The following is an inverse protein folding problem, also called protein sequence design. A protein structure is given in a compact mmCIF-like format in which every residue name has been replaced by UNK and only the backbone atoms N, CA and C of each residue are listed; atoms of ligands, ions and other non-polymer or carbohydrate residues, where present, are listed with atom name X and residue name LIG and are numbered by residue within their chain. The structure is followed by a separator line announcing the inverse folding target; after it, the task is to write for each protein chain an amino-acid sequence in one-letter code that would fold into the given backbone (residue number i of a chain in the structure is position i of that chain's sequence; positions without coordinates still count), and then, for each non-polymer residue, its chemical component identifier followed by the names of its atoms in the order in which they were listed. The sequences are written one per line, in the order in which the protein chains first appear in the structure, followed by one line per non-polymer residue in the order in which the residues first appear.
data_IF_244977755605
#
_entry.id   IF_244977755605
#
_cell.length_a   1.000
_cell.length_b   1.000
_cell.length_c   1.000
_cell.angle_alpha   90.00
_cell.angle_beta   90.00
_cell.angle_gamma   90.00
#
_symmetry.space_group_name_H-M   'P 1'
#
loop_
_entity.id
_entity.type
_entity.pdbx_description
1 polymer ?
#
# COMPACT_ATOMS: atom_id res chain seq x y z
N UNK A 1 -10.60 13.56 3.22
CA UNK A 1 -11.32 13.26 5.21
C UNK A 1 -10.31 14.46 5.66
N UNK A 2 -8.58 14.02 5.80
CA UNK A 2 -8.10 15.19 6.69
C UNK A 2 -8.39 16.60 6.32
N UNK A 3 -8.92 17.47 5.38
CA UNK A 3 -8.88 18.38 5.45
C UNK A 3 -10.52 18.58 6.56
N UNK A 4 -11.37 17.67 6.46
CA UNK A 4 -12.93 17.55 6.64
C UNK A 4 -12.34 17.72 8.53
N UNK A 5 -11.23 16.82 8.92
CA UNK A 5 -10.58 16.60 10.11
C UNK A 5 -9.65 18.15 10.69
N UNK A 6 -9.02 18.80 9.83
CA UNK A 6 -8.39 19.94 10.70
C UNK A 6 -9.99 21.20 10.38
N UNK A 7 -10.63 21.13 9.26
CA UNK A 7 -11.66 22.05 10.01
C UNK A 7 -12.78 21.76 11.29
N UNK A 8 -13.19 20.89 11.45
CA UNK A 8 -13.94 19.97 12.38
C UNK A 8 -12.67 20.84 14.11
N UNK A 9 -11.65 20.68 13.59
CA UNK A 9 -10.78 21.10 14.88
C UNK A 9 -11.12 22.77 15.01
N UNK A 10 -10.97 22.97 13.98
CA UNK A 10 -10.94 24.27 13.64
C UNK A 10 -12.24 25.31 14.71
N UNK A 11 -13.60 24.63 14.28
CA UNK A 11 -14.29 24.94 14.56
C UNK A 11 -14.68 24.59 16.08
N UNK A 12 -13.81 23.81 16.69
CA UNK A 12 -13.66 23.26 17.97
C UNK A 12 -12.92 24.05 18.97
N UNK A 13 -11.89 24.99 18.28
CA UNK A 13 -11.08 25.48 18.93
C UNK A 13 -11.23 26.94 19.70
N UNK A 14 -12.45 27.17 20.07
CA UNK A 14 -13.31 28.06 20.65
C UNK A 14 -14.28 27.76 21.98
N UNK A 15 -14.38 26.46 21.89
CA UNK A 15 -15.66 25.87 22.44
C UNK A 15 -15.25 26.08 23.95
N UNK A 16 -15.63 26.62 24.38
CA UNK A 16 -15.56 26.93 26.43
C UNK A 16 -16.92 26.06 26.67
N UNK A 17 -17.59 25.47 25.80
CA UNK A 17 -18.34 24.75 26.20
C UNK A 17 -19.09 23.48 25.43
N UNK A 18 -19.73 22.08 25.90
CA UNK A 18 -19.31 20.86 24.79
C UNK A 18 -20.17 20.96 24.29
N UNK A 19 -21.06 21.64 24.06
CA UNK A 19 -22.31 22.00 22.74
C UNK A 19 -21.79 21.97 21.42
N UNK A 20 -20.86 22.88 21.11
CA UNK A 20 -20.26 23.75 20.11
C UNK A 20 -19.71 22.65 19.06
N UNK A 21 -18.84 21.48 19.88
CA UNK A 21 -18.15 20.30 19.22
C UNK A 21 -19.30 19.24 19.15
N UNK A 22 -20.58 19.45 19.44
CA UNK A 22 -21.44 18.47 19.39
C UNK A 22 -21.87 18.70 17.63
N UNK A 23 -22.14 19.60 17.14
CA UNK A 23 -22.01 20.08 15.58
C UNK A 23 -21.51 19.71 14.91
N UNK A 24 -19.96 18.87 15.14
CA UNK A 24 -19.15 18.31 14.23
C UNK A 24 -19.06 16.84 13.43
N UNK A 25 -18.76 16.65 12.05
CA UNK A 25 -18.69 15.44 11.75
C UNK A 25 -18.09 14.63 12.62
N UNK A 26 -18.42 13.07 13.26
CA UNK A 26 -17.91 12.40 13.75
C UNK A 26 -16.99 11.37 13.16
N UNK A 27 -15.85 12.35 13.24
CA UNK A 27 -14.51 11.59 12.34
C UNK A 27 -13.59 10.09 12.60
N UNK A 28 -13.55 10.20 13.90
CA UNK A 28 -13.47 8.68 14.20
C UNK A 28 -14.35 7.84 13.32
N UNK A 29 -15.37 7.97 13.98
CA UNK A 29 -16.38 6.83 13.67
C UNK A 29 -16.42 6.59 12.00
N UNK A 30 -16.12 7.47 11.17
CA UNK A 30 -15.98 7.73 9.66
C UNK A 30 -14.79 7.06 9.33
N UNK A 31 -13.69 7.38 9.96
CA UNK A 31 -12.71 6.46 9.66
C UNK A 31 -12.97 5.41 9.58
N UNK A 32 -13.27 4.71 11.20
CA UNK A 32 -13.53 3.09 11.41
C UNK A 32 -14.53 2.78 10.19
N UNK A 33 -15.14 3.01 9.81
CA UNK A 33 -16.35 2.77 9.34
C UNK A 33 -15.40 2.63 7.61
N UNK A 34 -14.96 3.82 7.12
CA UNK A 34 -14.01 3.36 5.93
C UNK A 34 -13.27 2.33 5.53
N UNK A 35 -12.28 1.72 7.33
CA UNK A 35 -11.31 0.84 7.64
C UNK A 35 -12.35 -0.67 7.78
N UNK A 36 -13.04 -0.33 8.38
CA UNK A 36 -13.83 -1.78 8.00
C UNK A 36 -14.46 -2.05 6.89
N UNK A 37 -15.11 -1.23 5.62
CA UNK A 37 -15.47 -1.38 4.54
C UNK A 37 -14.12 -1.63 3.65
N UNK A 38 -12.81 -1.07 3.67
CA UNK A 38 -11.37 -1.45 3.41
C UNK A 38 -11.36 -2.86 3.62
N UNK A 39 -11.39 -3.60 4.61
CA UNK A 39 -11.48 -4.78 5.29
C UNK A 39 -12.08 -6.00 4.68
N UNK A 40 -13.57 -5.29 4.44
CA UNK A 40 -14.30 -6.30 4.43
C UNK A 40 -13.95 -6.44 2.57
N UNK A 41 -13.67 -5.58 1.46
CA UNK A 41 -13.18 -5.28 0.55
C UNK A 41 -12.08 -6.82 -0.05
N UNK A 42 -11.06 -6.13 1.58
CA UNK A 42 -9.99 -7.13 0.74
C UNK A 42 -9.85 -8.83 1.15
N UNK A 43 -11.07 -8.86 2.61
CA UNK A 43 -11.04 -10.16 2.94
C UNK A 43 -12.38 -11.15 2.78
N UNK A 44 -13.22 -10.19 2.00
CA UNK A 44 -14.32 -10.85 0.99
C UNK A 44 -14.63 -10.84 -0.13
N UNK A 45 -14.33 -9.07 -0.72
CA UNK A 45 -14.55 -9.12 -2.09
C UNK A 45 -13.93 -9.63 -3.10
N UNK A 46 -12.63 -9.27 -2.67
CA UNK A 46 -11.51 -9.56 -3.64
C UNK A 46 -11.02 -11.28 -3.52
N UNK A 47 -11.39 -11.99 -2.84
CA UNK A 47 -11.01 -13.65 -2.53
C UNK A 47 -12.23 -13.93 -3.56
N UNK A 48 -13.46 -13.37 -3.07
CA UNK A 48 -14.79 -13.80 -3.99
C UNK A 48 -14.29 -13.52 -5.27
N UNK A 49 -13.91 -12.34 -5.42
CA UNK A 49 -13.80 -12.26 -6.95
C UNK A 49 -12.72 -13.15 -7.85
N UNK A 50 -11.92 -13.19 -7.13
CA UNK A 50 -10.36 -14.05 -7.46
C UNK A 50 -10.70 -15.65 -7.52
N UNK A 51 -11.73 -16.55 -6.70
CA UNK A 51 -12.40 -17.37 -6.94
C UNK A 51 -13.45 -17.64 -7.98
N UNK A 52 -14.19 -16.88 -8.15
CA UNK A 52 -14.76 -16.49 -9.01
C UNK A 52 -14.42 -16.56 -10.41
N UNK A 53 -13.30 -15.77 -10.83
CA UNK A 53 -12.61 -15.57 -11.91
C UNK A 53 -11.61 -16.60 -12.26
N UNK A 54 -10.86 -17.05 -11.33
CA UNK A 54 -10.47 -18.71 -11.22
C UNK A 54 -11.11 -20.14 -11.30
N UNK A 55 -12.50 -19.97 -10.97
CA UNK A 55 -13.49 -21.28 -11.22
C UNK A 55 -13.32 -21.35 -12.87
N UNK A 56 -13.74 -22.77 -13.27
CA UNK A 56 -13.80 -23.31 -14.57
C UNK A 56 -14.78 -22.28 -15.55
N UNK A 57 -14.39 -22.10 -16.36
CA UNK A 57 -15.28 -21.40 -17.09
C UNK A 57 -16.68 -21.85 -17.83
N UNK A 58 -16.23 -23.63 -17.88
CA UNK A 58 -17.26 -24.63 -18.24
C UNK A 58 -18.50 -24.67 -17.35
N UNK A 59 -18.19 -24.01 -16.43
CA UNK A 59 -19.16 -24.23 -15.17
C UNK A 59 -20.12 -23.42 -15.25
N UNK A 60 -22.14 -23.64 -15.34
CA UNK A 60 -22.73 -22.49 -15.49
C UNK A 60 -22.29 -22.14 -13.87
N UNK A 61 -23.04 -20.76 -14.29
CA UNK A 61 -22.60 -19.32 -13.58
C UNK A 61 -23.47 -19.93 -11.78
N UNK A 62 -24.47 -20.22 -11.57
CA UNK A 62 -24.74 -20.72 -10.11
C UNK A 62 -23.96 -21.54 -9.80
N UNK A 63 -23.15 -22.68 -10.43
CA UNK A 63 -22.60 -23.32 -9.76
C UNK A 63 -21.32 -22.84 -9.72
N UNK A 64 -20.72 -21.97 -10.53
CA UNK A 64 -19.41 -21.14 -10.37
C UNK A 64 -19.86 -19.70 -9.16
N UNK A 65 -20.99 -19.54 -8.85
CA UNK A 65 -20.97 -18.35 -7.64
C UNK A 65 -20.98 -19.44 -6.43
N UNK A 66 -21.74 -20.55 -6.27
CA UNK A 66 -21.82 -21.55 -5.07
C UNK A 66 -20.57 -22.10 -4.32
N UNK A 67 -19.55 -22.18 -5.16
CA UNK A 67 -17.99 -22.89 -5.30
C UNK A 67 -17.29 -21.76 -4.81
N UNK A 68 -17.58 -20.34 -5.42
CA UNK A 68 -16.75 -19.23 -5.04
C UNK A 68 -17.50 -18.81 -3.62
N UNK A 69 -18.26 -18.38 -2.90
CA UNK A 69 -18.84 -18.29 -1.92
C UNK A 69 -18.84 -19.51 -0.75
N UNK A 70 -18.59 -20.88 -1.21
CA UNK A 70 -18.15 -21.89 -0.31
C UNK A 70 -16.46 -21.61 0.00
N UNK A 71 -15.49 -20.94 -0.71
CA UNK A 71 -14.14 -20.87 -0.42
C UNK A 71 -14.42 -19.66 0.17
N UNK A 72 -15.00 -18.28 0.01
CA UNK A 72 -14.84 -17.30 0.46
C UNK A 72 -15.39 -17.87 2.28
N UNK A 73 -16.35 -18.58 2.41
CA UNK A 73 -16.61 -18.80 3.46
C UNK A 73 -15.53 -19.49 4.35
N UNK A 74 -14.89 -20.37 3.72
CA UNK A 74 -13.95 -21.03 4.16
C UNK A 74 -12.79 -20.21 4.77
N UNK A 75 -12.18 -19.15 3.90
CA UNK A 75 -10.90 -18.57 4.18
C UNK A 75 -11.51 -17.43 5.16
N UNK A 76 -12.56 -16.80 5.36
CA UNK A 76 -13.20 -15.83 6.00
C UNK A 76 -13.07 -16.44 7.59
N UNK A 77 -13.77 -17.81 7.85
CA UNK A 77 -13.37 -18.40 8.87
C UNK A 77 -12.28 -18.49 9.19
N UNK A 78 -10.92 -19.23 8.76
CA UNK A 78 -9.78 -19.13 9.04
C UNK A 78 -9.20 -17.98 9.36
N UNK A 79 -9.68 -17.07 8.29
CA UNK A 79 -9.31 -14.94 8.84
C UNK A 79 -9.35 -15.19 9.94
N UNK A 80 -10.88 -15.00 10.19
CA UNK A 80 -11.55 -14.86 11.64
C UNK A 80 -11.08 -15.56 12.69
N UNK A 81 -10.81 -16.92 12.86
CA UNK A 81 -10.11 -18.01 13.91
C UNK A 81 -8.53 -17.41 14.13
N UNK A 82 -8.14 -17.33 13.41
CA UNK A 82 -6.45 -16.33 13.54
C UNK A 82 -6.39 -15.46 13.84
N UNK A 83 -7.22 -14.04 13.38
CA UNK A 83 -7.41 -12.73 14.16
C UNK A 83 -7.99 -13.04 15.77
N UNK A 84 -9.26 -14.00 16.21
CA UNK A 84 -9.44 -14.11 17.36
C UNK A 84 -8.19 -14.36 18.39
N UNK A 85 -7.25 -15.52 17.92
CA UNK A 85 -6.85 -16.04 18.71
C UNK A 85 -5.43 -14.99 18.86
N UNK A 86 -5.41 -14.50 17.77
CA UNK A 86 -4.41 -12.83 17.82
C UNK A 86 -4.60 -12.25 18.82
N UNK A 87 -5.83 -11.34 18.39
CA UNK A 87 -6.59 -10.98 19.88
C UNK A 87 -6.93 -10.94 21.31
N UNK A 88 -6.65 -12.71 21.34
CA UNK A 88 -6.93 -12.38 22.87
C UNK A 88 -5.53 -13.06 23.34
N UNK A 89 -4.36 -12.76 22.47
CA UNK A 89 -3.06 -13.07 23.15
C UNK A 89 -2.93 -11.60 23.35
N UNK A 90 -2.60 -10.70 22.18
CA UNK A 90 -1.63 -9.55 21.81
C UNK A 90 -2.65 -8.38 21.96
N UNK A 91 -3.80 -8.47 21.56
CA UNK A 91 -5.25 -7.72 22.08
C UNK A 91 -5.09 -6.30 22.94
N UNK A 92 -4.00 -6.26 23.79
CA UNK A 92 -3.78 -5.38 25.16
C UNK A 92 -3.05 -4.30 24.29
N UNK A 93 -3.30 -2.66 25.27
CA UNK A 93 -2.38 -1.50 24.97
C UNK A 93 -2.25 -1.36 26.04
N UNK A 94 -0.70 -0.81 26.25
CA UNK A 94 0.07 -0.37 27.44
C UNK A 94 0.10 1.51 27.38
N UNK A 95 -0.59 1.97 27.84
CA UNK A 95 -0.10 3.58 28.29
C UNK A 95 0.62 3.97 29.37
N UNK A 96 1.62 4.98 28.98
CA UNK A 96 1.99 4.97 29.84
C UNK A 96 1.58 6.44 30.86
N UNK A 97 1.48 6.07 31.43
CA UNK A 97 0.50 7.27 32.77
C UNK A 97 1.36 7.71 33.94
N UNK A 98 1.46 8.77 34.73
CA UNK A 98 1.48 9.29 35.73
C UNK A 98 0.66 8.77 36.81
N UNK A 99 0.69 8.12 38.04
CA UNK A 99 -0.02 7.87 38.87
C UNK A 99 -0.29 8.85 39.99
N UNK A 100 -0.75 9.95 39.88
CA UNK A 100 -0.94 11.34 40.84
C UNK A 100 -1.84 10.77 42.37
N UNK A 101 -1.17 10.96 43.40
CA UNK A 101 -2.04 10.60 44.64
C UNK A 101 -1.62 12.16 45.24
N UNK A 102 -2.30 12.40 45.62
CA UNK A 102 -3.06 13.94 46.78
C UNK A 102 -3.99 13.76 47.65
N UNK A 103 -3.04 14.13 48.42
CA UNK A 103 -4.01 14.18 50.00
C UNK A 103 -4.98 15.20 50.10
N UNK A 104 -6.47 14.89 50.42
CA UNK A 104 -7.66 16.05 50.64
C UNK A 104 -6.83 16.70 51.97
N UNK A 105 -6.61 18.20 51.67
CA UNK A 105 -6.52 18.99 52.68
C UNK A 105 -8.22 19.88 53.28
N UNK A 106 -8.35 19.87 54.22
CA UNK A 106 -9.37 20.80 54.59
C UNK A 106 -8.72 22.01 54.52
N UNK A 107 -9.95 22.91 54.47
CA UNK A 107 -9.99 24.32 54.11
C UNK A 107 -9.47 25.35 55.46
N UNK A 108 -8.08 25.59 55.77
CA UNK A 108 -7.71 25.84 57.28
C UNK A 108 -9.05 27.24 57.85
N UNK A 109 -9.34 27.86 57.17
CA UNK A 109 -10.56 28.63 57.72
C UNK A 109 -11.76 28.18 56.42
N UNK A 110 -13.17 28.59 57.51
CA UNK A 110 -14.52 29.00 56.13
C UNK A 110 -14.22 30.12 55.63
N UNK A 111 -13.32 31.20 55.59
CA UNK A 111 -13.64 32.28 54.75
C UNK A 111 -12.66 32.48 53.90
N UNK A 112 -11.87 31.40 53.57
CA UNK A 112 -10.54 31.48 52.57
C UNK A 112 -10.73 31.39 51.23
N UNK A 113 -12.83 31.35 50.61
CA UNK A 113 -12.96 31.27 49.20
C UNK A 113 -12.63 32.50 48.80
N UNK A 114 -12.07 33.78 49.27
CA UNK A 114 -12.31 35.09 48.64
C UNK A 114 -10.53 35.16 48.72
N UNK A 115 -9.73 34.35 49.06
CA UNK A 115 -8.28 34.60 49.08
C UNK A 115 -7.65 33.60 47.61
N UNK A 116 -8.87 32.85 46.76
CA UNK A 116 -8.46 32.03 45.62
C UNK A 116 -8.88 33.25 44.81
N UNK A 117 -7.84 33.89 44.11
CA UNK A 117 -7.78 34.57 43.04
C UNK A 117 -7.44 34.21 41.50
N UNK A 118 -7.90 34.40 40.55
CA UNK A 118 -7.58 34.10 39.04
C UNK A 118 -6.04 34.09 39.03
N UNK A 119 -5.11 34.85 40.19
CA UNK A 119 -3.51 34.72 40.36
C UNK A 119 -3.27 33.64 41.02
N UNK A 120 -4.23 32.92 42.10
CA UNK A 120 -3.44 32.31 43.57
C UNK A 120 -4.64 31.30 43.37
N UNK A 121 -4.92 30.21 42.61
CA UNK A 121 -5.93 29.37 42.55
C UNK A 121 -5.64 28.28 43.44
N UNK A 122 -4.21 27.93 44.00
CA UNK A 122 -4.29 26.83 44.80
C UNK A 122 -4.05 27.14 46.21
N UNK A 123 -3.72 26.24 47.35
CA UNK A 123 -3.92 26.65 48.26
C UNK A 123 -2.37 26.54 48.73
N UNK A 124 -1.59 25.92 48.33
CA UNK A 124 -0.16 26.49 48.49
C UNK A 124 0.65 27.59 47.72
N UNK A 125 1.54 27.93 47.49
CA UNK A 125 1.89 29.31 46.74
C UNK A 125 2.94 28.16 45.76
N UNK A 126 2.78 27.59 44.91
CA UNK A 126 2.98 26.71 43.63
C UNK A 126 3.43 27.66 42.82
N UNK A 127 4.19 27.29 42.29
CA UNK A 127 4.01 27.60 40.51
C UNK A 127 2.58 26.91 40.07
N UNK A 128 2.65 27.87 38.73
CA UNK A 128 1.24 27.35 38.16
C UNK A 128 1.71 25.97 37.64
N UNK A 129 1.85 25.01 37.67
CA UNK A 129 2.08 23.92 36.78
C UNK A 129 1.42 23.40 37.58
N UNK A 130 1.05 22.19 36.33
CA UNK A 130 0.28 21.09 36.85
C UNK A 130 1.23 20.00 38.03
N UNK A 131 0.68 19.09 38.63
CA UNK A 131 1.45 18.40 39.31
C UNK A 131 1.78 17.44 38.82
N UNK A 132 1.28 17.28 37.28
CA UNK A 132 1.83 15.96 36.52
C UNK A 132 3.62 16.38 36.76
N UNK A 133 3.45 17.75 36.09
CA UNK A 133 5.09 18.17 35.74
C UNK A 133 6.17 18.10 36.97
N UNK A 134 5.84 18.47 37.96
CA UNK A 134 6.25 18.30 39.45
C UNK A 134 6.75 16.62 39.90
N UNK A 135 5.77 15.68 39.40
CA UNK A 135 5.87 14.14 39.90
C UNK A 135 7.44 13.86 39.28
N UNK A 136 8.09 13.18 40.25
CA UNK A 136 8.99 12.34 39.95
C UNK A 136 8.88 11.28 39.40
N UNK A 137 9.94 10.76 38.46
CA UNK A 137 10.02 9.74 37.44
C UNK A 137 9.06 8.49 37.78
N UNK A 138 9.59 8.31 39.18
CA UNK A 138 9.20 7.01 39.53
C UNK A 138 7.52 6.75 40.14
N UNK A 139 6.86 8.04 39.46
CA UNK A 139 5.65 8.00 39.05
C UNK A 139 5.10 7.46 38.26
N UNK A 140 5.81 7.23 37.43
CA UNK A 140 5.46 6.26 35.73
C UNK A 140 5.38 4.77 36.44
N UNK A 141 4.01 4.78 35.35
CA UNK A 141 3.28 3.23 35.66
C UNK A 141 2.91 2.97 34.37
N UNK A 142 2.49 1.72 34.12
CA UNK A 142 1.72 1.31 32.81
C UNK A 142 0.23 0.96 33.22
N UNK A 143 -0.36 1.45 32.85
CA UNK A 143 -1.81 1.49 32.29
C UNK A 143 -2.06 0.47 31.33
N UNK A 144 -2.71 -0.29 31.74
CA UNK A 144 -3.25 -1.69 30.51
C UNK A 144 -4.72 -2.05 30.32
N UNK A 145 -5.34 -1.07 28.98
CA UNK A 145 -6.71 -1.84 28.41
C UNK A 145 -6.62 -2.68 27.12
N UNK A 146 -7.82 -3.23 27.13
CA UNK A 146 -8.13 -3.90 26.16
C UNK A 146 -8.52 -2.86 24.76
N UNK A 147 -7.74 -3.05 23.63
CA UNK A 147 -8.10 -2.54 22.32
C UNK A 147 -9.83 -2.87 21.97
N UNK A 148 -10.97 -2.25 21.51
CA UNK A 148 -11.76 -2.43 20.62
C UNK A 148 -11.23 -3.62 19.37
N UNK A 149 -12.48 -4.77 18.93
CA UNK A 149 -12.05 -5.60 18.16
C UNK A 149 -11.47 -4.80 16.47
N UNK A 150 -12.47 -4.07 16.27
CA UNK A 150 -11.97 -3.20 15.15
C UNK A 150 -10.83 -2.28 15.48
N UNK A 151 -10.50 -1.31 16.07
CA UNK A 151 -9.11 -1.08 16.54
C UNK A 151 -8.24 -1.85 16.31
N UNK A 152 -8.50 -3.41 16.72
CA UNK A 152 -7.42 -3.82 16.53
C UNK A 152 -7.07 -4.31 15.25
N UNK A 153 -8.32 -5.03 14.79
CA UNK A 153 -7.99 -5.16 13.23
C UNK A 153 -7.42 -4.29 12.26
N UNK A 154 -8.05 -3.10 12.56
CA UNK A 154 -7.17 -1.83 11.85
C UNK A 154 -5.80 -1.93 11.93
N UNK A 155 -5.29 -1.37 13.40
CA UNK A 155 -4.26 -1.90 13.50
C UNK A 155 -3.12 -3.05 13.13
N UNK A 156 -4.02 -4.57 12.90
CA UNK A 156 -2.84 -5.16 12.18
C UNK A 156 -3.02 -4.99 10.84
N UNK A 157 -3.95 -4.81 10.16
CA UNK A 157 -3.73 -4.47 9.09
C UNK A 157 -2.89 -3.12 8.54
N UNK A 158 -3.27 -2.32 9.18
CA UNK A 158 -1.83 -1.27 9.28
C UNK A 158 -0.48 -1.87 8.88
N UNK A 159 0.21 -2.52 10.07
CA UNK A 159 1.38 -3.74 10.28
C UNK A 159 1.45 -4.49 9.10
N UNK A 160 0.37 -5.15 8.30
CA UNK A 160 0.54 -5.64 7.43
C UNK A 160 1.11 -4.49 5.78
N UNK A 161 0.30 -3.62 6.14
CA UNK A 161 0.44 -2.80 4.96
C UNK A 161 1.39 -1.84 5.02
N UNK A 162 2.25 -1.67 5.98
CA UNK A 162 3.37 -1.09 6.67
C UNK A 162 4.53 -1.70 6.11
N UNK A 163 4.54 -3.24 6.08
CA UNK A 163 5.73 -4.30 5.26
C UNK A 163 5.57 -4.12 4.05
N UNK A 164 4.32 -4.37 3.48
CA UNK A 164 4.03 -4.32 2.11
C UNK A 164 4.03 -2.67 1.51
N UNK A 165 3.92 -1.65 2.36
CA UNK A 165 4.34 -0.21 1.61
C UNK A 165 5.75 -0.04 1.81
N UNK A 166 6.71 -0.34 3.20
CA UNK A 166 8.00 -0.30 2.63
C UNK A 166 9.08 -1.17 1.67
N UNK A 167 8.31 -2.23 1.41
CA UNK A 167 8.76 -3.29 0.30
C UNK A 167 8.25 -2.42 -1.24
N UNK A 168 7.47 -2.28 -1.45
CA UNK A 168 6.54 -2.39 -2.84
C UNK A 168 6.67 -0.52 -3.01
N UNK A 169 6.57 0.02 -1.97
CA UNK A 169 6.63 1.76 -1.80
C UNK A 169 8.43 1.88 -2.51
N UNK A 170 9.07 1.69 -1.08
CA UNK A 170 10.47 1.88 -1.13
C UNK A 170 10.63 1.75 -2.76
N UNK A 171 10.76 0.54 -3.44
CA UNK A 171 11.21 0.34 -4.57
C UNK A 171 10.26 1.16 -5.71
N UNK A 172 9.05 1.36 -5.63
CA UNK A 172 8.17 2.00 -6.56
C UNK A 172 8.74 3.44 -6.56
N UNK A 173 9.27 4.12 -5.39
CA UNK A 173 9.63 5.29 -5.81
C UNK A 173 10.72 5.68 -6.38
N UNK A 174 11.48 4.82 -5.82
CA UNK A 174 13.00 4.93 -6.80
C UNK A 174 12.85 4.46 -8.22
N UNK A 175 12.13 3.43 -8.69
CA UNK A 175 12.20 3.11 -9.73
C UNK A 175 11.19 3.55 -10.95
N UNK A 176 10.12 4.21 -10.64
CA UNK A 176 9.42 5.32 -11.35
C UNK A 176 9.90 6.40 -11.93
N UNK A 177 11.30 7.32 -11.46
CA UNK A 177 11.92 8.34 -11.95
C UNK A 177 12.76 7.61 -13.01
N UNK A 178 13.46 6.61 -12.40
CA UNK A 178 14.37 5.97 -13.12
C UNK A 178 14.22 5.42 -14.68
N UNK A 179 12.95 4.36 -14.43
CA UNK A 179 12.08 4.47 -15.49
C UNK A 179 12.35 5.23 -16.65
N UNK A 180 11.60 6.23 -16.04
CA UNK A 180 11.79 7.88 -17.39
C UNK A 180 12.49 7.73 -17.68
N UNK A 181 13.75 8.57 -17.11
CA UNK A 181 15.26 8.37 -17.48
C UNK A 181 15.87 7.48 -17.99
N UNK A 182 15.74 6.49 -17.71
CA UNK A 182 16.21 5.11 -18.78
C UNK A 182 15.28 5.34 -20.03
N UNK A 183 14.12 5.39 -20.00
CA UNK A 183 13.07 5.61 -21.20
C UNK A 183 13.02 6.86 -22.31
N UNK A 184 13.94 7.88 -21.36
CA UNK A 184 14.27 9.13 -22.44
C UNK A 184 15.90 8.45 -22.79
N UNK A 185 16.52 8.03 -22.25
CA UNK A 185 18.17 7.67 -22.36
C UNK A 185 17.93 6.79 -23.77
N UNK A 186 17.35 5.89 -23.35
CA UNK A 186 17.26 4.57 -24.63
C UNK A 186 16.29 4.76 -25.62
N UNK A 187 15.41 5.88 -25.26
CA UNK A 187 14.85 6.16 -27.08
C UNK A 187 15.77 5.94 -28.28
N UNK A 188 14.82 4.98 -29.23
CA UNK A 188 15.28 5.54 -30.33
C UNK A 188 15.72 6.78 -31.48
N UNK A 189 17.25 6.69 -31.86
CA UNK A 189 17.71 8.26 -31.93
C UNK A 189 17.31 8.24 -33.83
N UNK A 190 17.34 7.12 -34.42
CA UNK A 190 17.46 7.30 -35.57
C UNK A 190 16.33 6.48 -35.97
N UNK A 191 15.70 6.95 -37.17
CA UNK A 191 14.82 5.80 -37.83
C UNK A 191 15.57 5.13 -38.72
N UNK A 192 14.80 3.35 -38.96
CA UNK A 192 15.97 2.27 -38.98
C UNK A 192 15.75 1.98 -40.64
N UNK A 193 15.91 1.72 -41.28
CA UNK A 193 16.66 2.00 -42.96
C UNK A 193 15.02 0.63 -43.54
N UNK A 194 13.85 0.66 -44.45
CA UNK A 194 13.75 -0.39 -44.99
C UNK A 194 14.21 -1.73 -45.06
N UNK A 195 15.52 -1.83 -45.33
CA UNK A 195 16.54 -3.45 -45.59
C UNK A 195 16.68 -3.62 -44.26
N UNK A 196 16.75 -3.09 -43.39
CA UNK A 196 17.02 -3.32 -41.60
C UNK A 196 15.73 -3.92 -41.08
N UNK A 197 14.80 -3.10 -41.13
CA UNK A 197 13.20 -3.23 -40.57
C UNK A 197 12.87 -4.71 -41.27
N UNK A 198 12.75 -5.46 -42.61
CA UNK A 198 12.77 -6.34 -43.79
C UNK A 198 13.22 -7.35 -42.93
N UNK A 199 14.69 -7.27 -42.48
CA UNK A 199 15.02 -8.34 -42.00
C UNK A 199 15.17 -8.63 -40.34
N UNK A 200 14.99 -7.40 -39.83
CA UNK A 200 14.28 -7.75 -38.08
C UNK A 200 12.90 -8.35 -37.85
N UNK A 201 12.38 -7.85 -38.70
CA UNK A 201 10.84 -8.33 -38.49
C UNK A 201 10.64 -10.20 -39.48
N UNK A 202 11.46 -10.20 -40.00
CA UNK A 202 11.72 -11.67 -40.88
C UNK A 202 12.56 -12.42 -39.51
N UNK A 203 13.05 -12.53 -38.87
CA UNK A 203 13.72 -12.57 -37.52
C UNK A 203 13.14 -13.13 -36.36
N UNK A 204 12.14 -11.91 -35.91
CA UNK A 204 11.03 -11.83 -35.04
C UNK A 204 9.81 -12.67 -35.44
N UNK A 205 9.37 -12.46 -36.72
CA UNK A 205 8.19 -14.09 -37.45
C UNK A 205 8.77 -15.50 -37.68
N UNK A 206 9.98 -15.92 -37.38
CA UNK A 206 10.79 -16.62 -36.99
C UNK A 206 10.05 -17.18 -35.32
N UNK A 207 10.91 -16.60 -34.91
CA UNK A 207 10.53 -16.69 -32.96
C UNK A 207 9.14 -17.00 -32.89
N UNK A 208 8.53 -15.82 -33.14
CA UNK A 208 6.68 -16.14 -33.54
C UNK A 208 6.26 -17.82 -34.24
N UNK A 209 6.59 -17.97 -35.08
CA UNK A 209 6.57 -19.36 -35.62
C UNK A 209 6.87 -20.38 -34.26
N UNK A 210 8.30 -20.06 -33.70
CA UNK A 210 8.38 -21.27 -33.07
C UNK A 210 7.45 -20.89 -31.59
N UNK A 211 7.60 -19.84 -31.17
CA UNK A 211 6.65 -19.69 -30.00
C UNK A 211 5.36 -20.09 -29.85
N UNK A 212 4.27 -20.20 -31.35
CA UNK A 212 3.22 -20.50 -31.94
C UNK A 212 3.31 -22.13 -31.67
N UNK A 213 4.22 -22.85 -32.33
CA UNK A 213 4.16 -24.20 -32.23
C UNK A 213 4.58 -24.65 -30.96
N UNK A 214 5.68 -24.34 -29.91
CA UNK A 214 5.24 -24.36 -28.03
C UNK A 214 4.15 -24.18 -28.14
N UNK A 215 3.26 -23.10 -27.71
CA UNK A 215 2.43 -22.83 -27.35
C UNK A 215 1.32 -23.76 -27.34
N UNK A 216 1.20 -24.62 -29.43
CA UNK A 216 0.53 -25.45 -29.68
C UNK A 216 0.65 -26.80 -29.09
N UNK A 217 2.02 -27.01 -29.22
CA UNK A 217 2.36 -28.72 -28.14
C UNK A 217 1.52 -28.60 -26.78
N UNK A 218 1.89 -27.70 -26.01
CA UNK A 218 1.50 -27.29 -24.76
C UNK A 218 0.02 -27.30 -24.59
N UNK A 219 -0.77 -26.96 -25.80
CA UNK A 219 -2.30 -26.72 -25.68
C UNK A 219 -2.60 -28.56 -25.82
N UNK A 220 -1.47 -29.01 -26.95
CA UNK A 220 -2.02 -30.81 -26.86
C UNK A 220 -2.10 -31.17 -25.60
N UNK A 221 -1.41 -31.03 -24.85
CA UNK A 221 -0.47 -31.51 -23.63
C UNK A 221 -1.63 -31.36 -22.43
N UNK A 222 -2.24 -30.42 -22.86
CA UNK A 222 -3.85 -30.09 -22.03
C UNK A 222 -4.73 -30.98 -22.17
N UNK A 223 -4.86 -31.58 -23.33
CA UNK A 223 -6.08 -32.17 -23.84
C UNK A 223 -5.59 -33.47 -23.20
N UNK A 224 -4.76 -34.16 -23.13
CA UNK A 224 -4.31 -35.06 -22.70
C UNK A 224 -4.27 -35.35 -21.23
N UNK A 225 -4.36 -34.38 -20.46
CA UNK A 225 -4.57 -34.27 -18.67
C UNK A 225 -3.98 -34.20 -18.12
N UNK A 226 -2.35 -34.16 -18.70
CA UNK A 226 -1.37 -33.76 -18.02
C UNK A 226 -1.15 -32.75 -17.42
N UNK A 227 -2.11 -32.01 -16.65
CA UNK A 227 -1.70 -30.57 -15.89
C UNK A 227 -0.73 -30.21 -14.17
N UNK A 228 0.16 -31.63 -14.96
CA UNK A 228 1.24 -31.37 -13.67
C UNK A 228 2.09 -30.28 -13.47
N UNK A 229 3.02 -29.93 -12.92
CA UNK A 229 4.25 -28.25 -12.38
C UNK A 229 4.82 -28.46 -13.97
N UNK A 230 5.32 -28.95 -14.11
CA UNK A 230 6.09 -28.82 -15.37
C UNK A 230 4.85 -28.21 -16.78
N UNK A 231 4.27 -28.62 -16.92
CA UNK A 231 3.15 -28.35 -17.99
C UNK A 231 3.08 -26.74 -17.30
N UNK A 232 2.26 -26.00 -16.08
CA UNK A 232 2.56 -24.89 -15.95
C UNK A 232 3.77 -24.01 -15.97
N UNK A 233 5.02 -24.60 -15.57
CA UNK A 233 6.39 -23.96 -16.27
C UNK A 233 6.42 -23.38 -17.36
N UNK A 234 6.21 -24.65 -18.13
CA UNK A 234 6.05 -24.50 -19.88
C UNK A 234 5.48 -23.32 -20.13
N UNK A 235 4.28 -23.62 -19.64
CA UNK A 235 3.31 -22.27 -20.21
C UNK A 235 3.79 -20.95 -19.44
N UNK A 236 4.11 -20.60 -18.19
CA UNK A 236 5.00 -19.47 -18.10
C UNK A 236 5.90 -19.11 -18.98
N UNK A 237 6.80 -20.40 -19.40
CA UNK A 237 7.72 -19.78 -20.19
C UNK A 237 7.42 -18.91 -21.68
N UNK A 238 6.59 -19.70 -22.22
CA UNK A 238 6.26 -19.40 -23.23
C UNK A 238 5.19 -18.10 -22.83
N UNK A 239 4.37 -18.04 -22.20
CA UNK A 239 3.89 -16.37 -22.09
C UNK A 239 4.72 -15.47 -21.55
N UNK A 240 5.92 -15.67 -20.88
CA UNK A 240 6.61 -14.63 -20.81
C UNK A 240 7.46 -14.24 -22.20
N UNK A 241 7.94 -15.57 -22.90
CA UNK A 241 8.90 -14.70 -23.98
C UNK A 241 7.59 -14.74 -25.37
N UNK A 242 6.10 -14.68 -25.11
CA UNK A 242 5.28 -13.79 -25.76
C UNK A 242 5.19 -11.92 -25.57
N UNK A 243 5.87 -12.15 -24.21
CA UNK A 243 5.29 -10.93 -23.89
C UNK A 243 6.81 -9.88 -24.32
N UNK A 244 7.93 -11.00 -24.32
CA UNK A 244 9.16 -10.45 -24.42
C UNK A 244 8.89 -9.71 -26.21
N UNK A 245 8.58 -10.68 -27.10
CA UNK A 245 7.92 -10.78 -28.47
C UNK A 245 6.92 -9.81 -28.74
N UNK A 246 6.16 -9.42 -28.10
CA UNK A 246 5.38 -8.51 -28.29
C UNK A 246 6.01 -6.73 -28.12
N UNK A 247 6.84 -6.88 -26.69
CA UNK A 247 7.19 -5.88 -26.63
C UNK A 247 8.90 -5.43 -28.03
N UNK A 248 9.00 -6.69 -28.14
CA UNK A 248 10.56 -6.30 -29.25
C UNK A 248 9.58 -5.95 -30.74
N UNK A 249 7.96 -6.23 -30.97
CA UNK A 249 7.10 -5.82 -31.86
C UNK A 249 6.95 -4.69 -31.79
N UNK A 250 6.60 -4.02 -31.25
CA UNK A 250 5.97 -3.29 -30.53
C UNK A 250 7.36 -1.67 -30.87
N UNK A 251 8.55 -2.09 -30.26
CA UNK A 251 9.61 -1.62 -30.65
C UNK A 251 10.05 -0.94 -32.13
N UNK A 252 10.23 -2.42 -32.29
CA UNK A 252 10.30 -2.13 -33.93
C UNK A 252 8.86 -1.66 -35.11
N UNK A 253 8.00 -1.46 -34.49
CA UNK A 253 6.66 -0.58 -35.03
C UNK A 253 7.02 1.18 -35.13
N UNK A 254 7.33 1.33 -33.55
CA UNK A 254 7.50 2.45 -33.46
C UNK A 254 9.54 3.23 -34.00
N UNK A 255 9.86 2.06 -34.15
CA UNK A 255 11.18 2.60 -34.97
C UNK A 255 10.90 2.82 -36.41
N UNK A 256 10.20 2.08 -37.37
CA UNK A 256 8.93 1.90 -38.64
C UNK A 256 8.08 2.46 -38.72
N UNK A 257 7.79 3.80 -38.37
CA UNK A 257 6.51 4.53 -38.90
C UNK A 257 5.48 3.83 -40.43
N UNK A 258 4.75 2.86 -40.44
CA UNK A 258 4.14 2.89 -41.35
C UNK A 258 2.92 3.27 -42.01
N UNK A 259 3.18 4.22 -43.29
CA UNK A 259 1.99 5.34 -43.71
C UNK A 259 2.37 6.37 -44.47
N UNK A 260 1.23 7.22 -44.88
CA UNK A 260 1.84 8.39 -46.06
C UNK A 260 2.33 9.42 -44.74
N UNK A 261 2.21 9.68 -43.59
CA UNK A 261 2.54 10.78 -42.88
C UNK A 261 3.78 10.38 -41.61
N UNK A 262 4.78 9.49 -42.22
CA UNK A 262 5.46 8.80 -41.21
C UNK A 262 6.27 10.09 -40.42
N UNK A 263 6.66 10.95 -40.90
CA UNK A 263 7.24 12.04 -40.39
C UNK A 263 6.43 12.66 -39.07
N UNK A 264 5.37 12.81 -38.86
CA UNK A 264 4.37 12.78 -38.07
C UNK A 264 3.83 12.56 -36.96
N UNK A 265 3.95 11.06 -37.71
CA UNK A 265 3.98 9.74 -36.27
C UNK A 265 5.56 9.70 -35.75
N UNK A 266 6.61 9.63 -36.58
CA UNK A 266 7.57 10.06 -35.89
C UNK A 266 7.93 11.61 -34.69
N UNK A 267 7.12 11.97 -35.31
CA UNK A 267 7.32 13.32 -33.76
C UNK A 267 6.15 12.89 -32.71
N UNK A 268 4.63 12.46 -32.77
CA UNK A 268 3.86 12.09 -31.99
C UNK A 268 4.62 11.43 -30.77
N UNK A 269 5.61 10.08 -31.35
CA UNK A 269 6.20 9.24 -30.84
C UNK A 269 7.39 10.08 -29.67
N UNK A 270 8.21 10.58 -30.61
CA UNK A 270 9.16 11.70 -29.78
C UNK A 270 8.45 12.42 -28.90
N UNK A 271 7.15 12.91 -29.10
CA UNK A 271 6.36 13.69 -27.83
C UNK A 271 5.55 12.99 -26.97
N UNK A 272 5.45 11.52 -27.13
CA UNK A 272 5.06 10.64 -26.47
C UNK A 272 6.25 10.17 -25.24
N UNK A 273 7.41 9.85 -25.65
CA UNK A 273 8.38 10.02 -25.07
C UNK A 273 8.54 11.07 -23.96
N UNK A 274 8.74 12.15 -24.63
CA UNK A 274 8.72 13.59 -23.44
C UNK A 274 7.37 13.77 -22.94
N UNK A 275 6.32 13.29 -23.06
CA UNK A 275 5.09 13.28 -22.03
C UNK A 275 5.22 12.08 -21.54
N UNK A 276 5.90 10.94 -21.52
CA UNK A 276 6.40 9.94 -20.82
C UNK A 276 7.15 10.33 -19.59
N UNK A 277 8.41 11.19 -19.63
CA UNK A 277 9.24 11.52 -19.15
C UNK A 277 8.21 13.02 -17.93
N UNK A 278 6.94 13.26 -18.61
CA UNK A 278 6.50 14.59 -17.97
C UNK A 278 5.00 13.85 -17.32
N UNK A 279 4.65 12.80 -17.44
CA UNK A 279 3.56 12.24 -17.17
C UNK A 279 3.33 11.12 -16.81
N UNK A 280 4.34 10.81 -15.91
CA UNK A 280 4.52 8.98 -15.79
C UNK A 280 4.06 8.41 -14.57
N UNK A 281 2.65 8.11 -14.87
CA UNK A 281 1.72 8.03 -14.15
C UNK A 281 0.55 6.76 -15.17
N UNK A 282 0.34 6.92 -16.10
CA UNK A 282 -0.74 6.44 -17.02
C UNK A 282 -0.25 4.59 -17.62
N UNK A 283 0.22 4.10 -16.79
CA UNK A 283 0.40 2.63 -17.21
C UNK A 283 -0.57 2.18 -17.25
N UNK A 284 -1.31 2.13 -18.93
CA UNK A 284 -1.62 1.49 -20.15
C UNK A 284 -1.01 0.18 -20.41
N UNK A 285 -1.62 -1.25 -19.65
CA UNK A 285 -0.59 -2.19 -20.46
C UNK A 285 -1.79 -3.27 -19.72
N UNK A 286 -2.04 -4.29 -20.73
CA UNK A 286 -3.19 -5.11 -20.26
C UNK A 286 -3.22 -6.08 -19.02
N UNK A 287 -3.69 -5.78 -17.69
CA UNK A 287 -3.34 -7.01 -17.15
C UNK A 287 -4.48 -7.58 -16.59
N UNK A 288 -4.16 -8.95 -16.89
CA UNK A 288 -4.51 -10.34 -16.44
C UNK A 288 -5.35 -10.20 -15.48
N UNK A 289 -6.67 -10.11 -15.88
CA UNK A 289 -7.42 -9.83 -14.42
C UNK A 289 -7.45 -9.99 -12.60
N UNK A 290 -6.68 -11.16 -12.80
CA UNK A 290 -6.55 -12.00 -11.51
C UNK A 290 -5.27 -11.11 -11.13
N UNK A 291 -4.02 -10.49 -11.68
CA UNK A 291 -3.33 -10.08 -11.70
C UNK A 291 -4.02 -8.19 -11.35
N UNK A 292 -4.91 -8.00 -11.72
CA UNK A 292 -5.55 -6.10 -11.05
C UNK A 292 -6.24 -6.82 -10.35
N UNK A 293 -6.77 -7.50 -10.07
CA UNK A 293 -7.98 -7.87 -8.57
C UNK A 293 -6.08 -8.13 -7.10
N UNK A 294 -5.69 -8.66 -7.51
CA UNK A 294 -4.28 -9.32 -6.86
C UNK A 294 -3.36 -7.66 -6.24
N UNK A 295 -3.18 -6.66 -7.34
CA UNK A 295 -2.63 -5.48 -7.07
C UNK A 295 -3.38 -4.50 -7.07
N UNK A 296 -5.08 -4.49 -7.10
CA UNK A 296 -5.61 -3.47 -6.29
C UNK A 296 -6.14 -3.99 -4.56
N UNK A 297 -6.15 -5.54 -4.28
CA UNK A 297 -6.05 -5.79 -2.67
C UNK A 297 -4.47 -5.69 -2.53
N UNK A 298 -3.48 -5.44 -2.90
CA UNK A 298 -2.08 -5.04 -2.36
C UNK A 298 -2.30 -3.12 -2.05
N UNK A 299 -2.90 -2.59 -3.61
CA UNK A 299 -3.23 -1.29 -3.32
C UNK A 299 -4.08 -0.94 -1.94
N UNK A 300 -5.24 -1.42 -1.60
CA UNK A 300 -5.72 -1.33 -0.53
C UNK A 300 -5.32 -1.46 0.39
N UNK A 301 -4.52 -2.44 0.95
CA UNK A 301 -4.13 -2.86 2.34
C UNK A 301 -2.84 -1.96 2.41
N UNK A 302 -2.17 -1.80 1.44
CA UNK A 302 -1.23 -0.44 1.41
C UNK A 302 -1.38 0.95 1.83
N UNK A 303 -2.55 1.18 1.04
CA UNK A 303 -3.69 2.68 1.75
C UNK A 303 -3.52 3.29 3.16
N UNK A 304 -3.95 2.57 3.78
CA UNK A 304 -3.84 3.00 5.48
C UNK A 304 -2.49 3.31 5.94
N UNK A 305 -1.38 2.04 5.40
CA UNK A 305 0.30 2.71 5.73
C UNK A 305 0.16 3.67 5.05
N UNK A 306 -0.20 4.40 3.56
CA UNK A 306 0.41 5.58 3.58
C UNK A 306 -0.31 6.28 4.01
N UNK A 307 -1.73 6.59 4.59
CA UNK A 307 -2.40 6.69 5.30
C UNK A 307 -1.68 7.55 6.55
N UNK A 308 -1.32 6.54 7.39
CA UNK A 308 -0.11 6.77 8.58
C UNK A 308 0.81 7.33 8.24
N UNK A 309 1.91 6.84 7.36
CA UNK A 309 3.12 7.33 7.03
C UNK A 309 3.06 8.63 6.76
N UNK A 310 2.15 9.17 5.66
CA UNK A 310 1.17 10.90 5.72
C UNK A 310 1.30 11.35 6.68
N UNK A 311 0.41 10.77 7.80
CA UNK A 311 0.22 11.68 9.04
C UNK A 311 1.30 11.75 9.73
N UNK A 312 2.18 10.90 9.76
CA UNK A 312 3.55 10.73 10.80
C UNK A 312 4.94 11.99 9.61
N UNK A 313 4.45 11.90 8.64
CA UNK A 313 5.73 12.70 8.10
C UNK A 313 5.37 13.97 8.21
N UNK A 314 3.84 14.15 8.04
CA UNK A 314 3.42 15.38 8.30
C UNK A 314 2.45 15.70 9.29
N UNK A 315 3.17 15.31 10.22
CA UNK A 315 2.39 15.49 11.76
C UNK A 315 2.33 16.94 12.13
N UNK A 316 2.62 17.77 11.98
CA UNK A 316 2.09 19.21 11.79
C UNK A 316 1.07 19.45 11.48
N UNK A 317 0.19 19.40 10.20
CA UNK A 317 -0.35 19.54 9.65
C UNK A 317 -1.76 18.49 10.15
N UNK A 318 -1.44 17.14 10.42
CA UNK A 318 -1.93 15.75 11.28
C UNK A 318 -2.66 16.09 12.48
N UNK A 319 -1.76 17.25 13.13
CA UNK A 319 -1.92 17.43 14.68
C UNK A 319 -3.31 16.96 15.49
N UNK A 320 -3.96 16.40 16.23
CA UNK A 320 -5.03 16.32 16.80
C UNK A 320 -6.02 16.00 15.80
N UNK A 321 -5.95 15.23 14.72
CA UNK A 321 -6.99 14.35 13.75
C UNK A 321 -6.99 13.24 14.63
N UNK A 322 -8.18 12.78 14.20
CA UNK A 322 -8.39 11.46 14.17
C UNK A 322 -7.57 10.46 13.77
N UNK A 323 -7.65 10.85 12.53
CA UNK A 323 -6.73 9.77 11.28
C UNK A 323 -4.74 9.84 12.87
N UNK A 324 -4.43 10.94 13.17
CA UNK A 324 -3.19 11.03 14.33
C UNK A 324 -3.48 9.91 15.29
N UNK A 325 -4.66 10.36 16.24
CA UNK A 325 -5.09 9.28 17.47
C UNK A 325 -4.93 8.41 16.97
N UNK A 326 -5.66 7.96 15.98
CA UNK A 326 -6.01 6.27 15.86
C UNK A 326 -4.60 5.74 15.39
N UNK A 327 -3.86 6.12 14.98
CA UNK A 327 -2.34 5.72 14.13
C UNK A 327 -1.62 6.13 15.25
N UNK A 328 -1.15 7.07 15.84
CA UNK A 328 0.08 7.77 16.56
C UNK A 328 -0.64 7.46 18.30
N UNK A 329 -1.55 7.02 18.77
CA UNK A 329 -1.70 7.05 20.28
C UNK A 329 -2.35 5.59 20.59
N UNK A 330 -2.90 4.86 19.40
CA UNK A 330 -3.34 3.75 19.23
C UNK A 330 -2.20 2.72 19.25
N UNK A 331 -1.89 2.80 18.06
CA UNK A 331 -0.70 1.73 17.68
C UNK A 331 0.64 2.11 18.04
N UNK A 332 1.23 3.13 18.81
CA UNK A 332 2.24 2.94 19.56
C UNK A 332 2.00 2.60 20.68
N UNK A 333 0.98 2.16 21.28
CA UNK A 333 0.92 1.77 22.64
C UNK A 333 0.46 0.14 22.51
N UNK A 334 0.37 -0.20 21.22
CA UNK A 334 -0.06 -2.34 21.52
C UNK A 334 0.99 -2.48 21.55
N UNK A 335 0.81 -3.54 22.40
CA UNK A 335 1.89 -4.40 23.63
C UNK A 335 2.49 -5.22 22.17
N UNK A 336 3.77 -5.30 22.46
CA UNK A 336 4.68 -5.64 22.15
C UNK A 336 5.28 -4.71 20.08
N UNK A 337 4.45 -4.71 19.51
CA UNK A 337 4.52 -4.07 18.46
C UNK A 337 4.98 -2.92 18.11
N UNK A 338 4.29 -1.67 19.31
CA UNK A 338 4.72 -0.53 19.87
C UNK A 338 6.22 -0.21 19.59
N UNK A 339 7.20 -1.22 19.69
CA UNK A 339 8.78 -0.86 19.42
C UNK A 339 9.06 -0.16 17.96
N UNK A 340 8.10 -0.99 16.45
CA UNK A 340 8.27 -0.53 15.39
C UNK A 340 7.95 0.92 15.28
N UNK A 341 7.15 0.82 15.93
CA UNK A 341 6.25 2.54 15.67
C UNK A 341 7.61 3.77 16.06
N UNK A 342 7.40 3.27 17.42
CA UNK A 342 8.28 4.63 18.46
C UNK A 342 9.55 4.51 17.98
N UNK A 343 10.21 3.19 17.16
CA UNK A 343 11.36 3.66 16.19
C UNK A 343 11.29 3.87 14.76
N UNK A 344 10.41 4.60 14.46
CA UNK A 344 10.16 4.42 12.75
C UNK A 344 10.10 3.48 11.58
N UNK A 345 10.77 1.92 12.21
CA UNK A 345 11.57 1.20 11.55
C UNK A 345 10.73 0.82 9.93
N UNK A 346 9.75 1.53 10.21
CA UNK A 346 8.76 1.16 9.01
C UNK A 346 9.52 2.10 7.51
N UNK A 347 9.66 3.15 7.67
CA UNK A 347 10.00 4.51 7.70
C UNK A 347 11.49 4.35 7.10
N UNK A 348 12.35 4.07 8.49
CA UNK A 348 13.81 4.12 7.88
C UNK A 348 13.96 2.67 6.58
N UNK A 349 13.10 1.65 7.01
CA UNK A 349 13.50 0.78 6.28
C UNK A 349 12.64 0.79 4.75
N UNK A 350 11.74 2.14 4.70
CA UNK A 350 11.31 2.69 3.11
C UNK A 350 12.26 3.45 2.30
N UNK A 351 13.19 4.35 3.47
CA UNK A 351 14.09 5.23 2.52
C UNK A 351 15.39 4.38 2.17
N UNK A 352 15.49 3.15 3.15
CA UNK A 352 16.86 2.20 3.13
C UNK A 352 16.46 1.88 1.63
N UNK A 353 15.30 0.94 1.22
CA UNK A 353 14.71 0.21 0.37
C UNK A 353 14.94 1.19 -1.38
N UNK A 354 14.89 2.70 -1.11
CA UNK A 354 14.52 3.40 -2.13
C UNK A 354 15.90 3.76 -2.30
N UNK A 355 16.76 4.19 -1.59
CA UNK A 355 18.12 4.24 -1.43
C UNK A 355 19.39 2.86 -2.09
N UNK A 356 18.40 1.61 -1.85
CA UNK A 356 19.60 0.72 -2.39
C UNK A 356 18.93 0.62 -3.95
N UNK A 357 17.44 0.59 -4.03
CA UNK A 357 17.16 0.07 -5.44
C UNK A 357 17.83 1.49 -6.16
N UNK A 358 17.91 2.56 -5.85
CA UNK A 358 18.26 3.70 -6.48
C UNK A 358 20.11 3.57 -7.17
N UNK A 359 20.81 3.31 -6.15
CA UNK A 359 22.16 2.47 -6.05
C UNK A 359 22.46 1.70 -7.33
N UNK A 360 21.51 0.56 -6.98
CA UNK A 360 21.42 -1.01 -8.09
C UNK A 360 20.95 -0.28 -8.96
N UNK A 361 19.96 0.24 -9.31
CA UNK A 361 19.66 0.99 -10.89
C UNK A 361 21.04 1.65 -11.93
N UNK A 362 21.20 2.41 -10.60
CA UNK A 362 22.35 3.54 -10.96
C UNK A 362 23.89 2.71 -11.58
N UNK A 363 24.45 1.70 -10.50
CA UNK A 363 25.16 0.90 -11.18
C UNK A 363 25.38 -0.25 -12.19
N UNK A 364 23.86 -1.02 -12.48
CA UNK A 364 23.33 -1.83 -13.36
C UNK A 364 22.55 -1.76 -13.66
N UNK A 365 21.90 -0.49 -13.96
CA UNK A 365 20.66 -0.04 -14.94
C UNK A 365 21.21 0.06 -16.05
N UNK A 366 22.32 0.70 -16.37
CA UNK A 366 23.06 0.89 -17.42
C UNK A 366 23.22 -0.06 -18.23
N UNK A 367 23.44 -1.25 -17.95
CA UNK A 367 24.03 -2.59 -18.97
C UNK A 367 22.89 -2.89 -19.78
N UNK A 368 22.65 -2.27 -21.08
CA UNK A 368 21.71 -2.92 -22.26
C UNK A 368 21.63 -4.93 -21.81
N UNK A 369 20.67 -4.84 -22.05
CA UNK A 369 20.04 -6.13 -21.92
C UNK A 369 20.84 -6.47 -23.49
N UNK A 370 21.34 -7.65 -23.62
CA UNK A 370 21.64 -8.28 -24.81
C UNK A 370 20.56 -8.98 -24.93
N UNK A 371 20.29 -9.30 -26.05
CA UNK A 371 18.82 -10.58 -26.67
C UNK A 371 19.59 -11.32 -26.83
N UNK A 372 19.15 -12.27 -25.45
CA UNK A 372 19.59 -13.58 -25.06
C UNK A 372 18.97 -14.60 -25.92
N UNK A 373 19.99 -14.70 -26.47
CA UNK A 373 19.61 -15.75 -27.70
C UNK A 373 19.38 -17.07 -26.99
N UNK A 374 17.93 -18.08 -28.06
CA UNK A 374 17.37 -19.36 -27.95
C UNK A 374 16.85 -19.49 -27.02
N UNK A 375 15.41 -19.57 -26.88
CA UNK A 375 14.39 -20.37 -26.57
C UNK A 375 14.73 -21.35 -26.33
N UNK A 376 15.32 -22.68 -25.34
CA UNK A 376 14.94 -23.78 -25.23
C UNK A 376 14.27 -24.46 -24.66
N UNK A 377 12.91 -25.70 -24.83
CA UNK A 377 12.37 -26.22 -23.57
C UNK A 377 12.91 -26.86 -23.04
N UNK A 378 12.89 -27.35 -21.69
CA UNK A 378 13.50 -28.34 -20.96
C UNK A 378 12.41 -29.32 -21.22
N UNK A 379 13.02 -29.84 -21.71
CA UNK A 379 13.22 -31.58 -22.58
C UNK A 379 12.27 -32.46 -21.19
#
# INVERSE_FOLDING_TARGET
MLPADVANRQACRRAVYSGACALTLPMKTLWLVVYIADAVLVFLVIPFAMFYYEGDQDKSVGKRLKSALIWVVASAVVCGLVLGILYALIGKVDFTVRHLSSSVQAFPNPNQFSAFTSGQPCIAPLTRQCSANTAPPNSQTTWTMRATFPEYVVALATIVGSVLFTIFGGVGIACLPLSLIFSFVRRPKAVITRSQYIKEATELGKKAKELKKAAEALHQEERSGNKGRKWRKNVKAVEKELLLLENDMNALEEMYPQGEKAEATWAFTVLAYIGKLIFGIVGWGGTLMNSFLFNVGLILLCSISVIQFCATAFAYYAQATAAQEIFGHTLQSLRGIKYLYKYNVFQYGFVALAILTLFYYALFGWRKRKPTGRFQLSS
#
